data_IF_193273828682
#
_entry.id   IF_193273828682
#
_cell.length_a   1.000
_cell.length_b   1.000
_cell.length_c   1.000
_cell.angle_alpha   90.00
_cell.angle_beta   90.00
_cell.angle_gamma   90.00
#
_symmetry.space_group_name_H-M   'P 1'
#
loop_
_entity.id
_entity.type
_entity.pdbx_description
1 polymer ?
#
# COMPACT_ATOMS: atom_id res chain seq x y z
N UNK A 1 1.30 -9.12 -0.09
CA UNK A 1 -0.19 -9.48 -0.25
C UNK A 1 -0.44 -9.11 0.55
N UNK A 2 -1.70 -8.24 0.75
CA UNK A 2 -2.64 -8.50 2.09
C UNK A 2 -3.33 -9.60 2.98
N UNK A 3 -2.86 -9.72 4.15
CA UNK A 3 -3.23 -10.98 5.28
C UNK A 3 -4.71 -10.73 5.98
N UNK A 4 -4.51 -9.11 6.58
CA UNK A 4 -5.19 -8.55 7.52
C UNK A 4 -5.43 -7.28 7.56
N UNK A 5 -6.53 -6.95 7.79
CA UNK A 5 -6.57 -5.27 8.12
C UNK A 5 -6.91 -4.99 9.40
N UNK A 6 -5.85 -4.14 9.91
CA UNK A 6 -6.21 -3.75 11.13
C UNK A 6 -7.46 -2.83 11.70
N UNK A 7 -7.57 -1.72 10.71
CA UNK A 7 -8.52 -0.60 10.74
C UNK A 7 -8.15 0.12 9.58
N UNK A 8 -9.27 1.22 9.51
CA UNK A 8 -9.51 2.27 8.54
C UNK A 8 -9.62 3.52 9.07
N UNK A 9 -10.02 4.56 8.50
CA UNK A 9 -10.61 5.77 9.12
C UNK A 9 -10.25 6.88 7.55
N UNK A 10 -10.80 8.00 7.86
CA UNK A 10 -10.25 8.92 6.94
C UNK A 10 -8.94 9.81 7.02
N UNK A 11 -7.87 9.27 7.87
CA UNK A 11 -6.40 9.78 7.98
C UNK A 11 -5.59 8.38 7.44
N UNK A 12 -6.37 7.50 7.44
CA UNK A 12 -5.52 6.01 6.62
C UNK A 12 -5.71 4.63 7.26
N UNK A 13 -4.92 3.90 6.75
CA UNK A 13 -5.45 2.76 6.97
C UNK A 13 -4.01 1.66 7.55
N UNK A 14 -4.27 0.27 8.19
CA UNK A 14 -3.28 -0.48 8.78
C UNK A 14 -3.44 -2.09 8.32
N UNK A 15 -2.67 -2.79 7.95
CA UNK A 15 -3.07 -4.46 8.38
C UNK A 15 -1.90 -4.45 8.20
N UNK A 16 -1.54 -5.97 8.16
CA UNK A 16 -0.69 -6.81 7.86
C UNK A 16 -0.30 -7.64 6.47
N UNK A 17 0.80 -7.56 5.64
CA UNK A 17 1.31 -7.49 4.65
C UNK A 17 2.03 -8.84 4.30
N UNK A 18 2.40 -9.82 3.44
CA UNK A 18 2.98 -10.54 3.56
C UNK A 18 4.02 -10.43 2.51
N UNK A 19 5.47 -10.91 2.20
CA UNK A 19 6.00 -11.08 1.39
C UNK A 19 6.48 -11.62 0.48
N UNK A 20 7.72 -12.03 -0.61
CA UNK A 20 7.89 -12.64 -1.73
C UNK A 20 7.52 -14.21 -1.04
N UNK A 21 8.51 -14.87 0.37
CA UNK A 21 8.78 -15.61 0.72
C UNK A 21 7.51 -16.69 0.91
N UNK A 22 6.13 -16.34 1.45
CA UNK A 22 5.19 -16.51 1.41
C UNK A 22 4.24 -16.63 0.67
N UNK A 23 4.04 -15.71 0.24
CA UNK A 23 3.76 -15.73 -1.74
C UNK A 23 4.14 -16.87 -2.35
N UNK A 24 4.81 -17.60 -2.56
CA UNK A 24 5.59 -18.68 -2.72
C UNK A 24 6.21 -18.37 -4.45
N UNK A 25 6.91 -16.90 -4.55
CA UNK A 25 8.10 -16.42 -5.18
C UNK A 25 9.15 -17.42 -5.38
N UNK A 26 9.67 -17.58 -6.27
CA UNK A 26 11.33 -18.02 -6.42
C UNK A 26 12.05 -17.21 -6.13
N UNK A 27 13.00 -17.51 -5.54
CA UNK A 27 14.42 -17.08 -4.73
C UNK A 27 14.97 -16.41 -5.77
N UNK A 28 15.65 -14.67 -5.28
CA UNK A 28 15.93 -14.60 -6.56
C UNK A 28 17.25 -13.21 -5.68
N UNK A 29 18.19 -12.80 -6.17
CA UNK A 29 18.67 -11.72 -5.15
C UNK A 29 17.71 -10.37 -5.51
N UNK A 30 16.43 -10.60 -4.99
CA UNK A 30 15.52 -9.28 -4.63
C UNK A 30 16.52 -7.86 -3.88
N UNK A 31 16.15 -6.43 -4.47
CA UNK A 31 16.76 -5.71 -3.81
C UNK A 31 15.80 -5.70 -2.92
N UNK A 32 14.41 -5.68 -2.87
CA UNK A 32 13.19 -5.42 -1.88
C UNK A 32 12.26 -6.22 -1.87
N UNK A 33 11.26 -6.32 -1.09
CA UNK A 33 10.08 -7.19 -1.28
C UNK A 33 8.98 -6.67 -1.94
N UNK A 34 9.11 -7.20 -3.51
CA UNK A 34 7.89 -6.66 -3.77
C UNK A 34 6.42 -7.22 -3.37
N UNK A 35 5.97 -8.28 -2.86
CA UNK A 35 5.12 -8.80 -2.65
C UNK A 35 4.48 -8.02 -1.17
N UNK A 36 5.61 -7.39 -0.53
CA UNK A 36 4.81 -6.38 0.57
C UNK A 36 4.87 -5.02 -0.17
N UNK A 37 5.69 -4.73 -1.21
CA UNK A 37 5.71 -3.45 -1.48
C UNK A 37 4.06 -3.50 -2.26
N UNK A 38 3.58 -3.99 -3.44
CA UNK A 38 2.35 -4.52 -3.51
C UNK A 38 1.08 -4.76 -2.44
N UNK A 39 1.51 -5.35 -1.43
CA UNK A 39 0.20 -5.64 -0.11
C UNK A 39 0.06 -4.39 0.20
N UNK A 40 1.31 -2.84 0.57
CA UNK A 40 0.92 -1.72 0.54
C UNK A 40 0.12 -0.93 -0.33
N UNK A 41 0.45 -0.82 -1.69
CA UNK A 41 -0.02 -0.47 -2.70
C UNK A 41 -1.39 -0.93 -2.37
N UNK A 42 -1.89 -1.96 -2.51
CA UNK A 42 -3.47 -2.50 -2.29
C UNK A 42 -4.14 -2.10 -1.30
N UNK A 43 -3.71 -1.77 -0.01
CA UNK A 43 -3.99 -1.16 1.50
C UNK A 43 -4.47 0.21 0.88
N UNK A 44 -3.31 1.13 0.56
CA UNK A 44 -3.71 2.08 -0.05
C UNK A 44 -4.63 2.61 -1.28
N UNK A 45 -5.10 1.59 -1.94
CA UNK A 45 -5.92 1.56 -3.12
C UNK A 45 -7.34 1.56 -2.36
N UNK A 46 -7.49 0.35 -0.68
CA UNK A 46 -8.85 -0.16 0.03
C UNK A 46 -8.94 1.49 0.76
N UNK A 47 -7.95 2.47 1.15
CA UNK A 47 -8.39 3.22 1.87
C UNK A 47 -8.60 4.54 0.46
N UNK A 48 -8.11 4.67 -0.87
CA UNK A 48 -8.53 5.41 -1.35
C UNK A 48 -9.82 5.32 -1.70
N UNK A 49 -10.36 3.96 -1.86
CA UNK A 49 -12.06 3.53 -2.30
C UNK A 49 -12.77 4.11 -1.14
N UNK A 50 -12.17 3.67 0.33
CA UNK A 50 -13.24 4.33 1.61
C UNK A 50 -13.08 5.61 1.53
N UNK A 51 -12.39 6.38 1.01
CA UNK A 51 -12.28 7.86 1.22
C UNK A 51 -13.39 8.36 0.21
N UNK A 52 -12.75 8.06 -1.10
CA UNK A 52 -13.79 8.75 -2.48
C UNK A 52 -15.00 7.55 -2.97
N UNK A 53 -15.06 6.16 -2.44
CA UNK A 53 -16.73 5.93 -2.93
C UNK A 53 -16.20 5.28 -3.98
N UNK A 54 -15.19 5.02 -5.15
CA UNK A 54 -15.05 4.21 -6.09
C UNK A 54 -13.89 3.51 -5.84
N UNK A 55 -13.69 2.92 -7.33
CA UNK A 55 -12.19 1.78 -7.60
C UNK A 55 -11.55 3.20 -8.16
N UNK A 56 -10.40 2.13 -7.76
CA UNK A 56 -9.24 3.50 -7.85
C UNK A 56 -7.59 2.96 -8.33
N UNK A 57 -6.61 3.72 -8.96
CA UNK A 57 -5.53 2.96 -9.45
C UNK A 57 -4.36 4.03 -9.01
N UNK A 58 -3.23 3.32 -8.53
CA UNK A 58 -2.24 3.78 -8.44
C UNK A 58 -1.83 4.36 -9.97
N UNK A 59 -0.93 5.39 -9.54
CA UNK A 59 -1.02 5.96 -10.85
C UNK A 59 0.10 6.80 -10.81
N UNK A 60 1.46 6.98 -9.68
CA UNK A 60 2.85 7.35 -9.24
C UNK A 60 3.07 7.05 -8.02
N UNK A 61 4.67 7.14 -7.84
CA UNK A 61 5.04 6.57 -6.88
C UNK A 61 6.28 8.04 -6.40
N UNK A 62 6.04 8.56 -5.54
CA UNK A 62 7.46 10.13 -5.78
C UNK A 62 8.35 9.45 -5.48
N UNK A 63 8.57 8.37 -4.39
CA UNK A 63 10.03 7.59 -3.35
C UNK A 63 9.52 6.26 -2.83
N UNK A 64 10.85 5.78 -2.85
CA UNK A 64 10.84 4.03 -2.12
C UNK A 64 12.13 4.61 -1.53
N UNK A 65 12.20 4.72 -0.20
CA UNK A 65 12.91 4.21 0.79
C UNK A 65 13.49 2.79 1.37
N UNK A 66 14.42 2.24 1.01
CA UNK A 66 14.49 1.02 1.90
C UNK A 66 15.60 1.16 2.91
N UNK A 67 15.23 0.49 4.17
CA UNK A 67 16.17 0.51 5.19
C UNK A 67 16.57 -0.94 5.80
N UNK A 68 16.18 -2.15 4.99
CA UNK A 68 16.47 -3.38 5.03
C UNK A 68 17.04 -4.03 3.66
N UNK A 69 17.84 -4.95 3.21
CA UNK A 69 17.67 -5.21 2.13
C UNK A 69 17.28 -6.65 1.61
N UNK A 70 16.76 -6.54 0.63
CA UNK A 70 15.89 -7.80 -0.08
C UNK A 70 14.55 -8.16 0.98
N UNK A 71 14.19 -9.70 0.35
CA UNK A 71 12.57 -10.23 0.99
C UNK A 71 12.66 -9.96 2.95
N UNK A 72 11.44 -9.45 3.06
CA UNK A 72 11.09 -9.79 4.54
C UNK A 72 11.30 -11.05 5.21
N UNK A 73 11.89 -11.53 6.52
CA UNK A 73 11.86 -12.46 7.11
C UNK A 73 10.26 -12.98 7.47
N UNK A 74 9.66 -11.98 7.35
CA UNK A 74 8.05 -12.80 8.08
C UNK A 74 7.28 -11.67 7.56
N UNK A 75 5.69 -11.82 7.90
CA UNK A 75 4.71 -10.22 7.85
C UNK A 75 5.30 -9.05 8.05
N UNK A 76 5.43 -8.23 7.44
CA UNK A 76 5.46 -6.99 7.58
C UNK A 76 3.73 -6.27 7.88
N UNK A 77 3.59 -4.91 9.42
CA UNK A 77 2.78 -4.07 9.14
C UNK A 77 2.82 -2.74 8.22
N UNK A 78 1.85 -2.57 7.54
CA UNK A 78 1.46 -1.67 6.25
C UNK A 78 0.93 -0.83 7.01
N UNK A 79 1.52 0.67 7.19
CA UNK A 79 0.77 1.79 7.89
C UNK A 79 0.55 2.98 6.81
N UNK A 80 -0.68 3.07 6.25
CA UNK A 80 -0.88 4.15 5.24
C UNK A 80 -1.40 5.18 5.69
N UNK A 81 -1.10 6.40 5.18
CA UNK A 81 -1.85 7.40 5.60
C UNK A 81 -1.69 8.43 4.61
N UNK A 82 -2.70 9.24 4.81
CA UNK A 82 -3.07 9.39 2.71
C UNK A 82 -4.26 11.05 3.80
N UNK A 83 -4.21 11.31 2.56
CA UNK A 83 -4.89 12.74 2.17
C UNK A 83 -5.47 12.96 0.89
N UNK A 84 -6.73 13.14 0.77
CA UNK A 84 -7.76 13.73 -0.19
C UNK A 84 -6.98 15.28 -0.69
N UNK A 85 -6.68 15.39 -2.03
CA UNK A 85 -6.21 16.28 -3.23
C UNK A 85 -6.85 16.51 -3.76
N UNK A 86 -7.97 15.76 -4.56
CA UNK A 86 -8.82 16.42 -5.66
C UNK A 86 -10.25 15.48 -4.82
N UNK A 87 -11.02 15.93 -5.74
CA UNK A 87 -12.56 14.90 -5.96
C UNK A 87 -12.70 13.42 -6.19
N UNK A 88 -11.46 13.44 -7.24
CA UNK A 88 -11.40 12.04 -8.01
C UNK A 88 -9.83 11.15 -7.48
N UNK A 89 -8.64 12.18 -6.57
CA UNK A 89 -7.57 11.92 -5.91
C UNK A 89 -7.54 11.60 -4.44
N UNK A 90 -6.22 11.38 -4.90
CA UNK A 90 -5.72 10.87 -3.08
C UNK A 90 -4.36 10.66 -3.23
N UNK A 91 -3.57 11.29 -2.43
CA UNK A 91 -1.72 10.72 -2.05
C UNK A 91 -1.90 10.52 -0.43
N UNK A 92 -0.63 9.35 -0.71
CA UNK A 92 -0.59 8.19 0.26
C UNK A 92 1.17 8.48 0.39
N UNK A 93 1.56 8.72 2.22
CA UNK A 93 2.52 7.43 1.93
C UNK A 93 2.48 6.02 2.87
N UNK A 94 3.37 5.01 2.78
CA UNK A 94 2.96 3.67 3.37
C UNK A 94 4.68 3.41 3.82
N UNK A 95 4.39 3.01 5.20
CA UNK A 95 5.62 2.65 6.24
C UNK A 95 5.48 1.16 6.00
N UNK A 96 6.74 0.22 6.21
CA UNK A 96 6.23 -1.36 5.91
C UNK A 96 7.51 -1.20 7.16
N UNK A 97 6.54 -2.22 8.57
CA UNK A 97 7.62 -2.50 9.63
C UNK A 97 7.94 -3.88 9.93
N UNK A 98 8.65 -4.39 10.60
CA UNK A 98 8.92 -5.59 10.94
C UNK A 98 8.64 -6.04 12.17
N UNK A 99 8.56 -7.26 12.55
CA UNK A 99 7.67 -7.76 14.09
C UNK A 99 8.59 -7.29 15.28
N UNK A 100 9.96 -6.73 14.83
CA UNK A 100 11.02 -6.02 15.92
C UNK A 100 10.59 -4.71 16.10
N UNK A 101 9.36 -4.02 15.43
CA UNK A 101 9.15 -2.82 14.92
C UNK A 101 10.25 -1.73 14.45
N UNK A 102 11.46 -2.65 13.68
CA UNK A 102 12.02 -1.55 12.59
C UNK A 102 11.81 -1.61 11.47
N UNK A 103 11.81 0.16 11.00
CA UNK A 103 11.32 0.02 9.52
C UNK A 103 11.97 -0.42 8.35
N UNK A 104 11.26 -1.51 7.31
CA UNK A 104 11.92 -1.84 6.41
C UNK A 104 12.03 -0.99 5.19
N UNK A 105 10.79 -0.22 4.64
CA UNK A 105 10.67 0.63 3.78
C UNK A 105 9.74 1.54 4.21
N UNK A 106 9.63 2.09 2.63
CA UNK A 106 8.54 3.30 3.21
C UNK A 106 8.61 3.90 1.38
N UNK A 107 7.06 4.05 1.38
CA UNK A 107 6.88 4.75 -0.17
C UNK A 107 5.60 5.73 0.28
N UNK A 108 6.73 6.94 -0.41
CA UNK A 108 6.37 8.45 -0.37
C UNK A 108 5.45 8.96 -1.36
N UNK A 109 4.64 9.95 -1.09
CA UNK A 109 3.71 10.52 -2.61
C UNK A 109 3.25 9.74 -3.38
N UNK A 110 2.73 8.69 -2.99
CA UNK A 110 1.76 7.88 -3.72
C UNK A 110 0.43 8.47 -4.37
N UNK A 111 0.35 8.45 -5.65
CA UNK A 111 -1.15 9.01 -6.12
C UNK A 111 -1.55 7.92 -6.60
N UNK A 112 -3.13 7.90 -5.94
CA UNK A 112 -4.14 7.49 -6.56
C UNK A 112 -5.56 8.24 -7.25
N UNK A 113 -5.70 7.86 -8.73
CA UNK A 113 -6.82 8.44 -8.98
C UNK A 113 -8.00 7.46 -9.52
N UNK A 114 -9.71 7.97 -9.26
CA UNK A 114 -10.45 7.20 -9.35
C UNK A 114 -10.76 6.73 -10.87
N UNK A 115 -11.25 5.17 -11.32
CA UNK A 115 -11.45 4.66 -12.45
C UNK A 115 -12.06 6.06 -13.39
N UNK A 116 -12.22 6.30 -14.83
CA UNK A 116 -13.20 6.73 -15.52
C UNK A 116 -14.56 6.15 -15.49
N UNK A 117 -14.65 5.08 -15.80
CA UNK A 117 -15.87 3.86 -16.01
C UNK A 117 -16.49 4.53 -14.43
N UNK A 118 -16.16 4.50 -13.12
CA UNK A 118 -17.17 4.32 -12.08
C UNK A 118 -18.44 5.70 -12.10
N UNK A 119 -17.66 6.22 -12.52
CA UNK A 119 -18.90 7.95 -12.69
C UNK A 119 -20.49 7.77 -13.37
N UNK A 120 -20.57 6.31 -13.92
CA UNK A 120 -21.85 6.04 -14.58
C UNK A 120 -22.91 5.22 -13.31
N UNK A 121 -23.21 5.89 -12.61
CA UNK A 121 -24.09 5.08 -11.44
C UNK A 121 -25.04 5.79 -10.58
N UNK A 122 -26.01 6.71 -11.69
CA UNK A 122 -26.94 7.31 -11.09
C UNK A 122 -27.85 7.35 -12.22
N UNK A 123 -28.38 6.52 -12.22
CA UNK A 123 -29.94 6.45 -13.04
C UNK A 123 -31.53 6.80 -11.97
#
# INVERSE_FOLDING_TARGET
MIRQLDGVSRDGIAGTVVGLREAGWVAQPWKTDPAALDGGLQLATLWTQHVLGGAALPMSVGALHTFAEGPSDGPLRAVVRGQIVARDRTKADIAFVDQTGAMVAELRDVQYVLRPDTARGQA
#
